data_IF_778250096126
#
_entry.id   IF_778250096126
#
_cell.length_a   1.000
_cell.length_b   1.000
_cell.length_c   1.000
_cell.angle_alpha   90.00
_cell.angle_beta   90.00
_cell.angle_gamma   90.00
#
_symmetry.space_group_name_H-M   'P 1'
#
loop_
_entity.id
_entity.type
_entity.pdbx_description
1 polymer ?
#
# COMPACT_ATOMS: atom_id res chain seq x y z
N UNK A 1 -20.97 -19.72 38.61
CA UNK A 1 -20.63 -20.95 39.38
C UNK A 1 -21.80 -21.59 39.59
N UNK A 2 -22.01 -23.09 38.38
CA UNK A 2 -23.13 -23.71 39.30
C UNK A 2 -22.69 -24.93 39.98
N UNK A 3 -22.96 -25.28 40.90
CA UNK A 3 -23.06 -26.39 41.57
C UNK A 3 -24.43 -27.45 41.63
N UNK A 4 -23.94 -28.17 41.38
CA UNK A 4 -24.84 -29.69 41.54
C UNK A 4 -24.28 -30.70 42.46
N UNK A 5 -25.42 -30.54 43.37
CA UNK A 5 -24.98 -31.55 44.35
C UNK A 5 -25.11 -30.47 45.93
N UNK A 6 -24.78 -31.26 47.01
CA UNK A 6 -24.57 -30.37 48.37
C UNK A 6 -23.59 -29.90 48.84
N UNK A 7 -23.66 -28.47 48.80
CA UNK A 7 -22.20 -27.38 48.71
C UNK A 7 -21.74 -27.71 50.52
N UNK A 8 -21.01 -28.32 51.04
CA UNK A 8 -20.75 -28.37 52.61
C UNK A 8 -19.84 -27.46 53.11
N UNK A 9 -18.86 -26.51 52.14
CA UNK A 9 -18.24 -25.12 52.50
C UNK A 9 -18.23 -24.12 51.35
N UNK A 10 -19.07 -23.28 51.48
CA UNK A 10 -18.74 -22.08 50.36
C UNK A 10 -17.61 -21.23 51.15
N UNK A 11 -17.00 -20.71 50.41
CA UNK A 11 -15.64 -19.35 50.64
C UNK A 11 -16.57 -18.17 51.40
N UNK A 12 -16.23 -17.12 52.28
CA UNK A 12 -17.30 -16.09 52.72
C UNK A 12 -16.07 -15.07 52.33
N UNK A 13 -16.17 -13.94 51.87
CA UNK A 13 -15.61 -12.69 51.79
C UNK A 13 -14.49 -12.68 52.63
N UNK A 14 -12.75 -12.96 52.09
CA UNK A 14 -11.99 -11.98 53.43
C UNK A 14 -10.76 -13.37 53.25
N UNK A 15 -10.94 -14.75 53.07
CA UNK A 15 -9.61 -16.06 53.45
C UNK A 15 -9.75 -16.02 52.28
N UNK A 16 -8.34 -16.14 52.38
CA UNK A 16 -6.96 -16.41 51.16
C UNK A 16 -6.71 -18.39 51.52
N UNK A 17 -6.86 -19.27 50.29
CA UNK A 17 -6.73 -20.07 50.01
C UNK A 17 -7.80 -21.41 50.35
N UNK A 18 -9.23 -21.10 50.91
CA UNK A 18 -9.74 -22.36 51.11
C UNK A 18 -10.53 -23.28 49.66
N UNK A 19 -10.11 -24.41 49.62
CA UNK A 19 -10.11 -25.12 48.87
C UNK A 19 -11.86 -25.48 49.05
N UNK A 20 -12.60 -25.55 47.57
CA UNK A 20 -13.77 -25.96 46.93
C UNK A 20 -14.11 -27.55 47.14
N UNK A 21 -14.61 -28.19 48.69
CA UNK A 21 -15.02 -29.59 48.30
C UNK A 21 -16.62 -29.84 48.19
N UNK A 22 -16.62 -30.70 46.84
CA UNK A 22 -18.12 -31.13 46.55
C UNK A 22 -17.85 -32.47 47.10
N UNK A 23 -18.64 -32.94 47.36
CA UNK A 23 -19.51 -34.80 47.57
C UNK A 23 -20.53 -34.62 46.90
N UNK A 24 -20.63 -35.62 46.16
CA UNK A 24 -21.61 -36.10 45.03
C UNK A 24 -22.52 -37.45 45.77
N UNK A 25 -23.85 -37.20 45.58
CA UNK A 25 -24.61 -38.10 46.96
C UNK A 25 -24.95 -39.32 45.65
N UNK A 26 -24.82 -40.60 46.37
CA UNK A 26 -25.15 -42.06 45.92
C UNK A 26 -25.23 -41.93 44.33
N UNK A 27 -23.99 -41.93 43.67
CA UNK A 27 -23.72 -42.84 42.35
C UNK A 27 -23.42 -41.85 41.23
N UNK A 28 -23.54 -40.06 41.55
CA UNK A 28 -22.97 -38.92 40.88
C UNK A 28 -21.82 -38.45 41.35
N UNK A 29 -20.66 -38.00 40.27
CA UNK A 29 -19.61 -37.56 40.21
C UNK A 29 -20.11 -35.78 40.86
N UNK A 30 -19.84 -34.99 41.40
CA UNK A 30 -19.83 -33.63 41.68
C UNK A 30 -19.11 -32.85 40.95
N UNK A 31 -19.54 -32.32 39.82
CA UNK A 31 -18.89 -31.45 39.02
C UNK A 31 -18.64 -29.76 39.28
N UNK A 32 -17.93 -29.08 39.29
CA UNK A 32 -17.43 -27.40 39.86
C UNK A 32 -17.35 -27.08 37.77
N UNK A 33 -18.16 -26.76 37.47
CA UNK A 33 -18.13 -25.39 36.66
C UNK A 33 -18.06 -24.21 36.84
N UNK A 34 -17.09 -23.34 36.44
CA UNK A 34 -16.91 -22.32 36.26
C UNK A 34 -17.91 -21.36 34.79
N UNK A 35 -18.95 -20.89 35.33
CA UNK A 35 -19.38 -20.10 33.99
C UNK A 35 -18.92 -18.95 33.63
N UNK A 36 -17.75 -19.85 32.64
CA UNK A 36 -16.98 -18.27 31.90
C UNK A 36 -17.79 -17.92 30.72
N UNK A 37 -18.04 -16.44 30.66
CA UNK A 37 -18.60 -15.97 29.45
C UNK A 37 -18.03 -16.22 28.79
N UNK A 38 -17.79 -17.50 27.32
CA UNK A 38 -16.12 -17.86 27.02
C UNK A 38 -17.65 -16.98 25.58
N UNK A 39 -18.63 -17.02 24.90
CA UNK A 39 -19.45 -16.25 24.58
C UNK A 39 -19.24 -14.45 24.25
N UNK A 40 -19.03 -14.03 25.57
CA UNK A 40 -18.85 -12.52 25.24
C UNK A 40 -17.22 -12.53 24.54
N UNK A 41 -16.06 -13.27 25.06
CA UNK A 41 -14.70 -13.02 24.31
C UNK A 41 -14.48 -13.16 23.05
N UNK A 42 -15.36 -14.04 22.80
CA UNK A 42 -15.50 -14.45 21.23
C UNK A 42 -16.14 -13.28 20.09
N UNK A 43 -17.46 -12.37 20.56
CA UNK A 43 -18.33 -11.38 20.34
C UNK A 43 -17.36 -10.16 20.17
N UNK A 44 -17.19 -9.95 21.41
CA UNK A 44 -15.77 -8.65 21.40
C UNK A 44 -14.84 -8.71 20.50
N UNK A 45 -14.25 -9.68 20.08
CA UNK A 45 -13.22 -10.23 19.22
C UNK A 45 -13.71 -9.79 17.97
N UNK A 46 -14.84 -10.35 17.39
CA UNK A 46 -15.40 -10.02 16.02
C UNK A 46 -16.36 -8.44 15.95
N UNK A 47 -16.78 -8.35 17.13
CA UNK A 47 -17.06 -6.40 16.72
C UNK A 47 -15.76 -5.73 16.59
N UNK A 48 -15.09 -6.16 17.17
CA UNK A 48 -13.48 -5.00 17.16
C UNK A 48 -12.65 -5.08 15.93
N UNK A 49 -13.06 -6.34 15.30
CA UNK A 49 -12.59 -6.29 13.91
C UNK A 49 -13.28 -5.66 12.76
N UNK A 50 -14.31 -5.75 13.05
CA UNK A 50 -16.00 -4.80 12.39
C UNK A 50 -15.65 -3.90 12.91
N UNK A 51 -15.05 -3.07 13.77
CA UNK A 51 -15.21 -1.74 13.71
C UNK A 51 -13.81 -1.38 13.24
N UNK A 52 -12.60 -2.15 13.00
CA UNK A 52 -11.56 -1.78 12.08
C UNK A 52 -11.68 -2.21 10.73
N UNK A 53 -12.71 -2.36 10.31
CA UNK A 53 -12.68 -2.40 8.69
C UNK A 53 -14.06 -1.44 8.30
N UNK A 54 -14.66 -1.16 8.97
CA UNK A 54 -15.36 0.15 8.76
C UNK A 54 -14.63 1.56 9.12
N UNK A 55 -13.79 1.45 9.91
CA UNK A 55 -12.70 2.44 10.25
C UNK A 55 -12.19 2.93 8.44
N UNK A 56 -11.68 1.96 8.05
CA UNK A 56 -10.71 1.72 6.65
C UNK A 56 -11.89 1.86 5.68
N UNK A 57 -12.65 1.65 5.84
CA UNK A 57 -13.69 1.72 4.52
C UNK A 57 -14.31 3.74 4.92
N UNK A 58 -14.69 3.87 5.95
CA UNK A 58 -14.84 5.66 6.24
C UNK A 58 -13.62 6.30 5.67
N UNK A 59 -12.37 6.06 6.36
CA UNK A 59 -11.40 7.35 6.15
C UNK A 59 -10.57 7.14 4.72
N UNK A 60 -11.37 5.70 4.11
CA UNK A 60 -10.86 5.20 2.21
C UNK A 60 -9.17 5.28 2.78
N UNK A 61 -8.60 4.44 3.59
CA UNK A 61 -7.41 4.21 3.92
C UNK A 61 -7.04 2.42 3.33
N UNK A 62 -6.39 1.82 3.23
CA UNK A 62 -5.89 0.94 2.70
C UNK A 62 -5.33 0.18 4.24
N UNK A 63 -5.60 -0.78 4.38
CA UNK A 63 -4.99 -2.01 5.43
C UNK A 63 -3.86 -2.27 4.69
N UNK A 64 -2.66 -2.40 5.55
CA UNK A 64 -1.45 -2.46 5.34
C UNK A 64 -0.82 -3.30 6.52
N UNK A 65 -2.16 -3.59 7.15
CA UNK A 65 -1.48 -4.80 8.14
C UNK A 65 -1.11 -5.90 7.45
N UNK A 66 0.28 -6.62 8.52
CA UNK A 66 1.34 -8.08 8.00
C UNK A 66 -0.11 -8.77 7.46
N UNK A 67 -1.03 -9.30 8.26
CA UNK A 67 -1.45 -9.98 7.72
C UNK A 67 -2.54 -9.83 6.75
N UNK A 68 -3.45 -9.42 6.71
CA UNK A 68 -4.29 -8.53 5.10
C UNK A 68 -2.86 -8.53 4.02
N UNK A 69 -1.67 -7.77 4.14
CA UNK A 69 -0.82 -7.59 3.34
C UNK A 69 -0.23 -9.09 2.68
N UNK A 70 0.40 -10.09 4.00
CA UNK A 70 0.62 -11.73 3.58
C UNK A 70 -0.49 -12.59 2.93
N UNK A 71 -1.31 -12.02 3.21
CA UNK A 71 -3.04 -12.94 2.49
C UNK A 71 -2.52 -12.48 1.40
N UNK A 72 -2.83 -11.18 1.17
CA UNK A 72 -2.51 -10.81 -0.36
C UNK A 72 -1.57 -11.14 -1.27
N UNK A 73 -0.41 -10.98 -0.71
CA UNK A 73 0.94 -11.78 -0.98
C UNK A 73 1.50 -12.78 -1.36
N UNK A 74 0.54 -13.95 -0.86
CA UNK A 74 0.97 -15.50 -0.12
C UNK A 74 0.15 -16.36 -1.97
N UNK A 75 -0.63 -15.20 -2.48
CA UNK A 75 -1.64 -16.15 -3.24
C UNK A 75 -0.90 -15.32 -4.95
N UNK A 76 0.04 -15.34 -4.48
CA UNK A 76 0.76 -14.83 -6.14
C UNK A 76 0.43 -13.34 -6.19
N UNK A 77 1.31 -12.62 -6.38
CA UNK A 77 1.07 -11.12 -6.54
C UNK A 77 0.85 -10.61 -7.67
N UNK A 78 -0.61 -10.23 -7.87
CA UNK A 78 -1.35 -9.65 -8.77
C UNK A 78 -1.22 -8.08 -8.85
N UNK A 79 -0.36 -7.43 -9.78
CA UNK A 79 -0.41 -5.92 -9.36
C UNK A 79 -1.86 -5.03 -9.94
N UNK A 80 -2.48 -6.16 -9.76
CA UNK A 80 -3.93 -5.46 -10.15
C UNK A 80 -4.42 -5.92 -8.61
N UNK A 81 -4.55 -6.53 -7.91
CA UNK A 81 -4.92 -6.52 -6.38
C UNK A 81 -4.36 -5.32 -5.61
N UNK A 82 -2.86 -4.99 -5.91
CA UNK A 82 -2.63 -3.97 -4.87
C UNK A 82 -3.17 -2.61 -5.62
N UNK A 83 -3.33 -2.35 -6.64
CA UNK A 83 -3.79 -1.14 -7.39
C UNK A 83 -5.56 -1.26 -6.95
N UNK A 84 -6.12 -2.09 -6.77
CA UNK A 84 -7.68 -2.09 -6.00
C UNK A 84 -7.55 -1.60 -4.74
N UNK A 85 -6.48 -2.33 -4.25
CA UNK A 85 -6.47 -2.17 -2.45
C UNK A 85 -5.90 -0.54 -2.61
N UNK A 86 -5.48 0.35 -3.18
CA UNK A 86 -4.90 1.35 -3.07
C UNK A 86 -6.09 2.25 -4.45
N UNK A 87 -6.66 2.05 -4.40
CA UNK A 87 -7.97 2.96 -5.27
C UNK A 87 -8.40 3.79 -4.82
N UNK A 88 -9.19 3.84 -3.61
CA UNK A 88 -9.57 4.39 -2.53
C UNK A 88 -8.78 5.48 -2.24
N UNK A 89 -7.30 5.20 -1.51
CA UNK A 89 -6.60 6.48 -0.92
C UNK A 89 -6.02 6.98 -2.56
N UNK A 90 -5.68 6.76 -3.63
CA UNK A 90 -5.74 7.24 -4.80
C UNK A 90 -6.38 8.20 -5.10
N UNK A 91 -8.01 7.84 -4.81
CA UNK A 91 -8.98 8.63 -5.41
C UNK A 91 -9.26 9.88 -3.64
N UNK A 92 -8.66 10.07 -3.18
CA UNK A 92 -8.97 10.79 -2.15
C UNK A 92 -7.45 11.87 -2.21
N UNK A 93 -6.33 11.03 -2.44
CA UNK A 93 -5.09 11.42 -2.56
C UNK A 93 -5.40 12.77 -4.01
N UNK A 94 -5.26 12.30 -5.09
CA UNK A 94 -6.08 12.73 -6.60
C UNK A 94 -7.01 14.41 -6.27
N UNK A 95 -7.98 13.79 -5.34
CA UNK A 95 -9.35 15.38 -4.88
C UNK A 95 -7.84 16.18 -4.47
N UNK A 96 -7.20 15.67 -3.57
CA UNK A 96 -6.07 17.14 -2.52
C UNK A 96 -5.31 17.33 -3.57
N UNK A 97 -4.46 16.35 -4.69
CA UNK A 97 -4.03 16.90 -5.63
C UNK A 97 -4.54 18.27 -6.55
N UNK A 98 -5.78 17.48 -6.89
CA UNK A 98 -6.39 18.79 -7.64
C UNK A 98 -6.72 20.08 -7.44
N UNK A 99 -6.89 20.36 -5.89
CA UNK A 99 -7.07 20.78 -4.61
C UNK A 99 -5.88 22.24 -4.80
N UNK A 100 -5.05 21.33 -4.31
CA UNK A 100 -3.36 22.18 -4.28
C UNK A 100 -2.95 22.35 -5.82
N UNK A 101 -3.26 21.77 -7.17
CA UNK A 101 -2.55 22.23 -7.84
C UNK A 101 -3.43 23.60 -8.57
N UNK A 102 -4.78 23.55 -8.04
CA UNK A 102 -5.52 24.46 -8.42
C UNK A 102 -4.89 25.92 -7.37
N UNK A 103 -4.37 25.70 -6.36
CA UNK A 103 -4.08 26.58 -5.52
C UNK A 103 -2.44 27.42 -5.80
N UNK A 104 -1.77 26.27 -6.17
CA UNK A 104 -0.50 26.36 -6.51
C UNK A 104 -0.30 27.09 -8.01
N UNK A 105 -1.11 27.08 -8.72
CA UNK A 105 -1.29 27.59 -10.37
C UNK A 105 -1.53 28.78 -9.70
N UNK A 106 -2.76 29.43 -9.46
CA UNK A 106 -3.22 30.67 -8.80
C UNK A 106 -1.84 31.49 -8.26
N UNK A 107 -1.37 31.22 -7.46
CA UNK A 107 -0.06 31.86 -6.81
C UNK A 107 1.19 31.83 -7.79
N UNK A 108 1.31 30.74 -8.35
CA UNK A 108 2.52 31.38 -9.80
C UNK A 108 1.86 32.32 -10.51
N UNK A 109 0.59 32.01 -11.27
CA UNK A 109 0.18 33.21 -12.13
C UNK A 109 0.00 34.68 -11.15
N UNK A 110 0.12 34.50 -9.60
CA UNK A 110 -0.02 36.05 -8.84
C UNK A 110 1.68 36.57 -8.80
N UNK A 111 2.61 35.63 -8.70
CA UNK A 111 3.67 36.10 -8.65
C UNK A 111 4.64 36.47 -10.20
N UNK A 112 3.84 35.44 -11.25
CA UNK A 112 4.21 35.84 -12.56
C UNK A 112 3.84 37.06 -13.13
N UNK A 113 2.36 37.36 -12.45
CA UNK A 113 2.29 39.14 -13.32
C UNK A 113 3.18 40.26 -11.93
N UNK A 114 3.13 39.61 -10.92
CA UNK A 114 4.40 40.81 -10.42
C UNK A 114 5.85 40.63 -11.41
N UNK A 115 6.34 39.53 -11.72
CA UNK A 115 7.36 39.65 -12.16
C UNK A 115 7.09 40.53 -13.39
N UNK A 116 6.47 40.03 -14.41
CA UNK A 116 6.10 41.09 -15.55
C UNK A 116 6.41 42.30 -15.21
N UNK A 117 5.08 43.20 -13.74
CA UNK A 117 5.01 44.54 -13.29
C UNK A 117 6.29 44.94 -13.10
N UNK A 118 7.57 44.28 -12.70
CA UNK A 118 8.38 44.90 -12.63
C UNK A 118 9.69 44.97 -13.62
N UNK A 119 9.82 44.41 -14.99
CA UNK A 119 10.37 43.66 -15.82
C UNK A 119 9.54 43.60 -17.08
N UNK A 120 9.13 44.47 -17.48
CA UNK A 120 8.13 44.53 -18.42
C UNK A 120 8.61 44.23 -20.10
N UNK A 121 9.85 44.61 -20.47
CA UNK A 121 10.60 44.71 -21.39
C UNK A 121 11.01 43.35 -22.36
N UNK A 122 11.50 42.14 -20.65
CA UNK A 122 12.27 41.69 -20.72
C UNK A 122 11.45 39.85 -20.75
N UNK A 123 10.29 40.24 -20.09
CA UNK A 123 9.51 39.05 -19.35
C UNK A 123 8.15 38.96 -20.06
N UNK A 124 7.72 39.88 -21.39
CA UNK A 124 6.88 39.90 -22.14
C UNK A 124 6.33 38.44 -22.80
N UNK A 125 7.31 37.51 -23.12
CA UNK A 125 7.40 36.08 -23.38
C UNK A 125 6.66 35.54 -22.57
N UNK A 126 7.05 35.87 -20.98
CA UNK A 126 6.64 34.52 -20.07
C UNK A 126 5.17 34.85 -19.92
N UNK A 127 4.29 36.13 -20.67
CA UNK A 127 2.65 35.83 -20.23
C UNK A 127 1.82 34.87 -20.86
N UNK A 128 2.35 33.79 -22.16
CA UNK A 128 2.33 32.81 -22.78
C UNK A 128 2.11 31.42 -22.13
N UNK A 129 3.12 31.28 -21.66
CA UNK A 129 3.73 30.20 -20.35
C UNK A 129 3.10 29.83 -19.15
N UNK A 130 2.51 28.59 -19.72
CA UNK A 130 1.66 28.18 -18.41
C UNK A 130 2.07 26.94 -17.34
N UNK A 131 2.48 27.48 -16.41
CA UNK A 131 3.38 26.53 -15.08
C UNK A 131 1.98 25.41 -15.12
N UNK A 132 2.89 23.97 -15.96
CA UNK A 132 2.50 22.43 -15.43
C UNK A 132 3.33 21.76 -14.31
N UNK A 133 2.41 21.35 -13.92
CA UNK A 133 2.71 20.87 -11.94
C UNK A 133 2.00 19.33 -11.94
N UNK A 134 3.41 18.65 -12.05
CA UNK A 134 3.43 17.18 -12.19
C UNK A 134 3.67 16.99 -10.47
N UNK A 135 2.82 15.94 -9.97
CA UNK A 135 2.99 15.48 -8.91
C UNK A 135 3.37 13.49 -9.07
N UNK A 136 4.20 13.50 -8.29
CA UNK A 136 4.59 12.30 -8.62
C UNK A 136 3.69 11.22 -7.28
N UNK A 137 3.81 10.17 -7.92
CA UNK A 137 2.29 9.30 -7.43
C UNK A 137 3.35 8.11 -6.80
N UNK A 138 2.58 7.70 -5.39
CA UNK A 138 3.52 7.21 -4.71
C UNK A 138 3.27 5.90 -4.34
N UNK A 139 2.56 5.18 -5.33
CA UNK A 139 1.99 3.61 -5.79
C UNK A 139 3.57 2.73 -5.04
N UNK A 140 3.31 1.88 -4.25
CA UNK A 140 3.69 0.70 -4.53
C UNK A 140 3.74 -0.17 -5.57
N UNK A 141 4.72 -0.65 -6.59
CA UNK A 141 4.74 -1.25 -7.71
C UNK A 141 5.69 -2.50 -7.83
N UNK A 142 4.74 -3.42 -8.04
CA UNK A 142 5.02 -4.67 -8.53
C UNK A 142 6.40 -4.66 -9.92
N UNK A 143 7.40 -4.33 -9.06
CA UNK A 143 9.21 -3.96 -10.31
C UNK A 143 9.06 -5.16 -10.98
N UNK A 144 9.14 -6.59 -10.50
CA UNK A 144 9.39 -7.48 -11.50
C UNK A 144 8.05 -7.80 -12.57
N UNK A 145 6.89 -7.60 -12.39
CA UNK A 145 5.89 -8.00 -13.25
C UNK A 145 5.92 -6.80 -14.24
N UNK A 146 5.96 -5.64 -13.78
CA UNK A 146 6.00 -4.39 -14.95
C UNK A 146 7.63 -4.50 -15.63
N UNK A 147 8.31 -5.14 -15.57
CA UNK A 147 9.58 -5.17 -16.34
C UNK A 147 9.47 -6.21 -17.27
N UNK A 148 8.67 -7.81 -16.58
CA UNK A 148 8.39 -8.82 -17.58
C UNK A 148 7.20 -8.28 -18.55
N UNK A 149 6.26 -7.34 -18.39
CA UNK A 149 5.10 -6.59 -19.30
C UNK A 149 5.81 -5.59 -20.61
N UNK A 150 7.09 -4.71 -19.62
CA UNK A 150 7.73 -3.93 -20.99
C UNK A 150 8.44 -4.66 -21.71
N UNK A 151 9.23 -5.82 -21.28
CA UNK A 151 10.23 -6.29 -22.32
C UNK A 151 8.83 -6.89 -23.45
N UNK A 152 8.31 -7.94 -22.68
CA UNK A 152 7.01 -8.21 -23.74
C UNK A 152 6.67 -7.57 -24.76
N UNK A 153 6.16 -6.41 -24.47
CA UNK A 153 5.96 -5.00 -25.66
C UNK A 153 6.75 -5.04 -26.17
N UNK A 154 8.09 -4.79 -25.21
CA UNK A 154 9.23 -4.34 -26.66
C UNK A 154 9.88 -5.83 -27.68
N UNK A 155 9.57 -6.54 -27.25
CA UNK A 155 10.14 -7.57 -28.20
C UNK A 155 8.50 -8.01 -29.00
N UNK A 156 7.54 -7.70 -29.12
CA UNK A 156 6.39 -8.04 -29.55
C UNK A 156 6.77 -6.46 -30.54
N UNK A 157 7.39 -5.55 -30.46
CA UNK A 157 7.58 -4.24 -31.58
C UNK A 157 6.33 -3.38 -31.60
N UNK A 158 5.81 -3.61 -30.23
CA UNK A 158 4.49 -2.51 -29.82
C UNK A 158 4.62 -1.42 -29.14
N UNK A 159 6.10 -1.18 -28.82
CA UNK A 159 6.39 0.18 -27.85
C UNK A 159 8.16 0.26 -28.13
N UNK A 160 8.45 1.43 -28.49
CA UNK A 160 9.88 1.75 -28.25
C UNK A 160 10.76 1.51 -27.29
N UNK A 161 11.82 1.17 -27.62
CA UNK A 161 13.47 0.89 -26.52
C UNK A 161 13.16 2.52 -25.73
N UNK A 162 13.31 3.64 -26.13
CA UNK A 162 12.88 5.06 -25.06
C UNK A 162 12.33 5.08 -24.56
N UNK A 163 10.43 4.60 -25.22
CA UNK A 163 9.21 4.90 -24.48
C UNK A 163 9.56 3.85 -23.22
N UNK A 164 10.18 2.81 -23.11
CA UNK A 164 10.26 1.20 -21.88
C UNK A 164 10.79 2.17 -21.20
N UNK A 165 12.00 2.64 -21.41
CA UNK A 165 13.18 3.03 -20.36
C UNK A 165 12.15 4.81 -19.77
N UNK A 166 11.34 5.49 -20.41
CA UNK A 166 10.80 6.02 -19.54
C UNK A 166 10.03 5.93 -18.66
N UNK A 167 9.22 4.43 -19.14
CA UNK A 167 8.00 4.17 -18.27
C UNK A 167 8.82 3.41 -17.05
N UNK A 168 9.80 2.58 -17.06
CA UNK A 168 10.43 2.02 -16.06
C UNK A 168 11.07 3.01 -14.94
N UNK A 169 11.46 4.47 -15.42
CA UNK A 169 11.90 5.36 -14.60
C UNK A 169 12.39 5.38 -13.73
N UNK A 170 13.63 4.34 -14.02
CA UNK A 170 14.68 4.19 -12.92
C UNK A 170 15.95 4.88 -13.65
N UNK A 171 15.90 5.75 -14.44
CA UNK A 171 16.71 6.21 -15.77
C UNK A 171 16.68 7.77 -15.30
N UNK A 172 17.57 8.69 -15.04
CA UNK A 172 17.28 9.98 -14.80
C UNK A 172 17.49 10.85 -16.15
N UNK A 173 18.16 10.67 -17.52
CA UNK A 173 18.40 10.85 -18.41
C UNK A 173 18.13 9.53 -19.58
N UNK A 174 17.33 9.85 -20.48
CA UNK A 174 16.56 8.69 -21.18
C UNK A 174 17.65 8.60 -22.36
N UNK A 175 18.09 10.01 -22.92
CA UNK A 175 18.72 10.06 -23.93
C UNK A 175 20.81 9.75 -24.27
N UNK A 176 20.83 10.03 -22.99
CA UNK A 176 21.87 9.71 -22.44
C UNK A 176 22.57 8.25 -22.32
N UNK A 177 21.41 8.00 -21.79
CA UNK A 177 21.67 6.60 -21.19
C UNK A 177 21.48 5.43 -22.97
N UNK A 178 20.11 5.86 -23.90
CA UNK A 178 20.34 5.15 -24.98
C UNK A 178 21.34 5.26 -25.90
N UNK A 179 22.47 6.37 -25.88
CA UNK A 179 24.06 6.91 -26.62
C UNK A 179 24.47 5.76 -25.93
N UNK A 180 24.93 5.39 -24.86
CA UNK A 180 25.74 4.44 -24.19
C UNK A 180 25.17 3.23 -24.98
N UNK A 181 23.72 3.02 -24.71
CA UNK A 181 23.70 1.32 -25.15
C UNK A 181 24.38 1.19 -26.71
N UNK A 182 23.66 2.50 -27.24
CA UNK A 182 24.27 2.36 -28.66
C UNK A 182 25.98 2.34 -29.01
N UNK A 183 26.71 2.65 -28.06
CA UNK A 183 28.14 2.46 -28.03
C UNK A 183 28.81 0.94 -27.53
N UNK A 184 27.85 0.71 -26.28
CA UNK A 184 28.51 -0.85 -26.24
C UNK A 184 27.73 -1.56 -27.04
N UNK A 185 26.56 -1.78 -27.90
CA UNK A 185 26.33 -2.22 -28.88
C UNK A 185 26.84 -2.44 -30.46
N UNK A 186 27.46 -0.97 -30.04
CA UNK A 186 28.74 -1.39 -31.24
C UNK A 186 29.85 -1.98 -30.72
N UNK A 187 30.76 -1.67 -29.59
CA UNK A 187 31.55 -2.25 -29.40
C UNK A 187 31.54 -3.81 -29.52
N UNK A 188 30.36 -4.15 -28.77
CA UNK A 188 30.18 -5.83 -28.63
C UNK A 188 29.92 -6.38 -30.05
N UNK A 189 29.92 -5.64 -31.37
CA UNK A 189 29.44 -5.88 -32.77
C UNK A 189 30.87 -6.49 -33.34
N UNK A 190 31.94 -5.12 -32.75
CA UNK A 190 33.31 -4.93 -33.16
C UNK A 190 34.26 -6.28 -32.49
N UNK A 191 33.76 -6.30 -31.27
CA UNK A 191 34.36 -7.89 -30.51
C UNK A 191 33.84 -9.37 -31.04
N UNK A 192 32.53 -9.28 -31.60
CA UNK A 192 32.13 -10.14 -32.09
C UNK A 192 32.73 -10.72 -33.56
N UNK A 193 33.18 -9.60 -34.67
CA UNK A 193 33.19 -9.86 -35.99
C UNK A 193 35.19 -10.23 -35.83
N UNK A 194 36.08 -9.53 -34.40
CA UNK A 194 36.96 -10.43 -34.52
C UNK A 194 37.35 -11.44 -33.86
N UNK A 195 36.25 -11.99 -32.41
CA UNK A 195 36.57 -13.46 -32.85
C UNK A 195 35.97 -14.54 -33.59
N UNK A 196 34.68 -14.28 -34.91
CA UNK A 196 34.43 -15.14 -36.16
C UNK A 196 35.18 -14.92 -37.12
N UNK A 197 36.49 -14.15 -36.98
CA UNK A 197 37.71 -14.10 -38.17
C UNK A 197 39.11 -15.11 -37.50
N UNK A 198 38.80 -15.56 -36.28
CA UNK A 198 40.00 -16.34 -35.74
C UNK A 198 39.70 -18.08 -35.71
#
# INVERSE_FOLDING_TARGET
MVVEGEAESLPSKGEVAKVIQVKGSENQRGSISFAQPEAMVESKKLEFEKLKQEQFDITNTPDISFNTMSQLMSNGTSGIALRLLFMGPQMKGNKAQKRLHEMLIRRINVMKKMLISFSQLELADMVNVNPAINFKDALPVNKPELISNITSLVNAKLLSRKTAMTMMGDVSDVEAELQQILEETKQDREYKSQNDNQ
#
